data_IF_807916797921
#
_entry.id   IF_807916797921
#
_cell.length_a   1.000
_cell.length_b   1.000
_cell.length_c   1.000
_cell.angle_alpha   90.00
_cell.angle_beta   90.00
_cell.angle_gamma   90.00
#
_symmetry.space_group_name_H-M   'P 1'
#
loop_
_entity.id
_entity.type
_entity.pdbx_description
1 polymer ?
#
# COMPACT_ATOMS: atom_id res chain seq x y z
N UNK A 1 -44.99 -5.30 -0.07
CA UNK A 1 -43.09 -4.75 0.55
C UNK A 1 -42.16 -5.84 -0.65
N UNK A 2 -41.67 -5.18 -1.84
CA UNK A 2 -40.95 -6.17 -2.72
C UNK A 2 -39.25 -5.98 -1.83
N UNK A 3 -38.38 -6.82 -1.98
CA UNK A 3 -37.32 -6.90 -1.61
C UNK A 3 -36.63 -5.71 -2.71
N UNK A 4 -36.17 -4.71 -2.77
CA UNK A 4 -35.40 -3.82 -3.29
C UNK A 4 -34.21 -4.29 -3.23
N UNK A 5 -33.40 -5.10 -4.14
CA UNK A 5 -31.95 -5.78 -4.34
C UNK A 5 -31.14 -4.39 -4.79
N UNK A 6 -30.68 -3.68 -3.57
CA UNK A 6 -29.73 -3.06 -3.75
C UNK A 6 -28.86 -3.35 -3.96
N UNK A 7 -28.74 -3.51 -5.58
CA UNK A 7 -27.23 -3.82 -6.16
C UNK A 7 -26.42 -2.78 -5.92
N UNK A 8 -25.23 -2.57 -4.77
CA UNK A 8 -24.60 -1.86 -4.51
C UNK A 8 -23.36 -1.31 -5.25
N UNK A 9 -23.74 -0.73 -6.53
CA UNK A 9 -22.24 -0.48 -7.36
C UNK A 9 -21.30 0.58 -6.53
N UNK A 10 -20.25 -1.07 -7.02
CA UNK A 10 -19.17 -0.51 -6.41
C UNK A 10 -18.09 -0.13 -7.75
N UNK A 11 -18.02 1.06 -7.99
CA UNK A 11 -16.94 1.86 -8.73
C UNK A 11 -15.48 1.84 -8.12
N UNK A 12 -14.42 0.91 -8.56
CA UNK A 12 -13.05 1.18 -7.96
C UNK A 12 -12.19 1.98 -8.92
N UNK A 13 -11.61 3.48 -7.61
CA UNK A 13 -11.53 4.37 -8.26
C UNK A 13 -9.81 4.08 -8.14
N UNK A 14 -8.88 3.02 -8.05
CA UNK A 14 -7.91 2.57 -7.61
C UNK A 14 -7.06 3.22 -8.04
N UNK A 15 -6.83 3.70 -9.63
CA UNK A 15 -5.93 4.30 -10.32
C UNK A 15 -6.18 5.89 -9.88
N UNK A 16 -7.27 6.03 -10.47
CA UNK A 16 -7.75 7.63 -9.83
C UNK A 16 -7.12 8.27 -8.55
N UNK A 17 -7.54 7.33 -7.28
CA UNK A 17 -6.71 7.61 -5.97
C UNK A 17 -5.73 7.56 -5.94
N UNK A 18 -4.52 6.50 -6.54
CA UNK A 18 -3.24 6.68 -6.67
C UNK A 18 -2.64 8.20 -7.45
N UNK A 19 -3.31 8.37 -8.92
CA UNK A 19 -2.73 9.39 -9.08
C UNK A 19 -2.87 11.08 -8.33
N UNK A 20 -4.34 11.00 -8.11
CA UNK A 20 -4.75 12.28 -6.65
C UNK A 20 -3.59 12.40 -5.93
N UNK A 21 -3.54 10.93 -5.09
CA UNK A 21 -2.77 10.91 -3.85
C UNK A 21 -0.72 11.51 -4.79
N UNK A 22 -0.49 11.40 -5.41
CA UNK A 22 0.87 11.33 -6.20
C UNK A 22 1.05 12.98 -6.35
N UNK A 23 0.00 13.54 -6.97
CA UNK A 23 0.56 15.03 -7.51
C UNK A 23 -0.78 15.86 -6.04
N UNK A 24 -0.76 15.19 -5.29
CA UNK A 24 -1.16 15.95 -3.91
C UNK A 24 -2.42 16.57 -4.18
N UNK A 25 -3.73 16.26 -5.39
CA UNK A 25 -4.90 17.09 -5.38
C UNK A 25 -5.77 16.44 -4.07
N UNK A 26 -7.07 17.60 -3.93
CA UNK A 26 -7.81 17.89 -2.86
C UNK A 26 -8.54 16.34 -3.29
N UNK A 27 -9.53 15.95 -2.45
CA UNK A 27 -9.95 14.92 -2.90
C UNK A 27 -11.85 15.54 -3.28
N UNK A 28 -11.48 17.03 -3.08
CA UNK A 28 -13.03 17.31 -3.96
C UNK A 28 -12.46 17.62 -5.44
N UNK A 29 -11.39 18.29 -5.43
CA UNK A 29 -11.37 18.39 -6.97
C UNK A 29 -11.27 17.23 -7.96
N UNK A 30 -10.42 16.59 -7.18
CA UNK A 30 -10.65 14.40 -7.47
C UNK A 30 -12.18 14.49 -7.85
N UNK A 31 -12.74 14.40 -6.88
CA UNK A 31 -14.29 14.09 -6.96
C UNK A 31 -14.90 14.57 -8.24
N UNK A 32 -14.68 16.05 -8.13
CA UNK A 32 -15.45 17.14 -9.71
C UNK A 32 -14.76 16.25 -11.11
N UNK A 33 -13.20 16.39 -11.12
CA UNK A 33 -13.21 15.91 -12.18
C UNK A 33 -13.17 14.27 -12.65
N UNK A 34 -13.46 13.42 -11.55
CA UNK A 34 -14.08 12.16 -12.06
C UNK A 34 -15.06 11.99 -12.87
N UNK A 35 -16.09 12.93 -11.67
CA UNK A 35 -17.90 13.00 -12.19
C UNK A 35 -17.98 13.74 -13.65
N UNK A 36 -16.93 14.65 -14.20
CA UNK A 36 -17.21 15.45 -14.92
C UNK A 36 -16.52 14.31 -16.38
N UNK A 37 -16.02 13.65 -16.11
CA UNK A 37 -15.13 12.62 -17.19
C UNK A 37 -16.36 11.32 -17.01
N UNK A 38 -17.06 11.22 -16.52
CA UNK A 38 -18.53 10.21 -16.19
C UNK A 38 -19.41 10.82 -16.87
N UNK A 39 -19.78 12.20 -16.57
CA UNK A 39 -20.79 13.07 -17.19
C UNK A 39 -20.85 12.97 -18.46
N UNK A 40 -19.29 13.34 -19.32
CA UNK A 40 -18.56 13.01 -20.48
C UNK A 40 -19.12 11.86 -21.16
N UNK A 41 -18.92 11.25 -20.12
CA UNK A 41 -18.87 9.63 -20.92
C UNK A 41 -20.20 9.21 -21.17
N UNK A 42 -21.42 9.50 -20.54
CA UNK A 42 -22.89 9.29 -20.54
C UNK A 42 -23.11 8.73 -19.62
N UNK A 43 -22.50 8.28 -18.23
CA UNK A 43 -22.54 6.91 -17.62
C UNK A 43 -23.32 7.26 -15.88
N UNK A 44 -22.99 8.63 -16.04
CA UNK A 44 -23.71 9.40 -15.37
C UNK A 44 -24.88 10.26 -15.93
N UNK A 45 -26.40 9.98 -15.62
CA UNK A 45 -27.34 11.37 -15.84
C UNK A 45 -27.57 12.06 -15.04
N UNK A 46 -28.44 13.15 -14.65
CA UNK A 46 -29.35 13.63 -13.68
C UNK A 46 -30.18 12.73 -13.00
N UNK A 47 -30.75 11.82 -13.91
CA UNK A 47 -32.01 10.87 -13.51
C UNK A 47 -31.09 9.32 -12.58
N UNK A 48 -30.18 9.06 -12.95
CA UNK A 48 -29.20 8.28 -12.26
C UNK A 48 -28.02 8.48 -11.71
N UNK A 49 -28.13 8.65 -10.22
CA UNK A 49 -27.68 9.14 -8.90
C UNK A 49 -26.51 8.49 -8.23
N UNK A 50 -27.11 6.83 -9.07
CA UNK A 50 -26.58 5.34 -8.04
C UNK A 50 -24.84 5.60 -8.34
N UNK A 51 -24.38 6.33 -9.81
CA UNK A 51 -22.60 6.46 -9.95
C UNK A 51 -22.15 7.40 -9.78
N UNK A 52 -22.66 8.66 -8.79
CA UNK A 52 -21.97 10.07 -8.45
C UNK A 52 -20.92 9.76 -7.42
N UNK A 53 -20.00 10.02 -8.34
CA UNK A 53 -18.52 10.33 -7.51
C UNK A 53 -18.75 11.33 -5.94
N UNK A 54 -18.31 11.00 -5.48
CA UNK A 54 -18.05 11.91 -4.10
C UNK A 54 -16.89 12.30 -3.47
N UNK A 55 -16.52 12.91 -2.46
CA UNK A 55 -15.39 13.28 -1.85
C UNK A 55 -14.71 12.24 -0.89
N UNK A 56 -16.48 11.40 -0.40
CA UNK A 56 -16.31 10.39 0.58
C UNK A 56 -15.97 9.07 -0.06
N UNK A 57 -16.01 9.19 -1.07
CA UNK A 57 -15.84 7.62 -2.15
C UNK A 57 -14.24 7.41 -2.34
N UNK A 58 -13.72 9.15 -3.28
CA UNK A 58 -12.19 8.98 -2.81
C UNK A 58 -11.22 9.15 -1.89
N UNK A 59 -11.80 9.54 -0.83
CA UNK A 59 -11.44 9.41 0.32
C UNK A 59 -10.95 7.88 0.65
N UNK A 60 -11.87 6.87 0.66
CA UNK A 60 -12.19 6.02 1.31
C UNK A 60 -11.49 4.83 -0.17
N UNK A 61 -10.76 4.91 -1.29
CA UNK A 61 -10.32 4.34 -2.19
C UNK A 61 -8.94 5.00 -2.30
N UNK A 62 -8.41 6.46 -1.94
CA UNK A 62 -6.88 6.64 -0.98
C UNK A 62 -6.63 5.78 -0.83
N UNK A 63 -7.55 5.97 1.06
CA UNK A 63 -7.07 4.68 2.15
C UNK A 63 -7.04 3.68 2.07
N UNK A 64 -7.93 2.40 1.02
CA UNK A 64 -7.83 1.22 0.39
C UNK A 64 -6.35 1.00 -0.02
N UNK A 65 -5.86 2.16 -1.36
CA UNK A 65 -4.72 2.17 -1.41
C UNK A 65 -3.43 2.15 -1.39
N UNK A 66 -3.73 3.40 -0.43
CA UNK A 66 -2.40 3.63 0.92
C UNK A 66 -2.22 1.95 1.65
N UNK A 67 -3.32 1.29 2.06
CA UNK A 67 -3.17 0.75 3.19
C UNK A 67 -2.74 -0.36 2.46
N UNK A 68 -3.53 -1.00 1.42
CA UNK A 68 -2.48 -1.91 0.24
C UNK A 68 -1.42 -2.13 -0.37
N UNK A 69 -0.89 -0.68 -0.50
CA UNK A 69 0.66 -0.55 -0.44
C UNK A 69 1.51 -0.78 0.48
N UNK A 70 1.23 -0.05 2.27
CA UNK A 70 1.61 -0.38 3.03
C UNK A 70 2.04 -1.74 3.19
N UNK A 71 1.20 -2.35 3.05
CA UNK A 71 1.28 -3.90 3.37
C UNK A 71 2.28 -4.32 2.14
N UNK A 72 2.07 -4.28 1.54
CA UNK A 72 2.91 -4.74 0.33
C UNK A 72 4.71 -4.52 -0.02
N UNK A 73 4.99 -2.97 0.90
CA UNK A 73 5.75 -2.73 1.84
C UNK A 73 6.54 -3.19 2.72
N UNK A 74 5.64 -3.67 3.68
CA UNK A 74 5.94 -4.65 4.86
C UNK A 74 6.42 -6.07 4.39
N UNK A 75 5.50 -6.37 3.47
CA UNK A 75 6.07 -8.04 2.93
C UNK A 75 7.23 -8.21 2.44
N UNK A 76 7.63 -7.06 1.38
CA UNK A 76 8.69 -7.33 0.79
C UNK A 76 10.16 -7.08 2.12
N UNK A 77 9.81 -6.22 2.79
CA UNK A 77 11.12 -5.92 3.85
C UNK A 77 11.11 -7.02 4.51
N UNK A 78 9.93 -7.99 4.84
CA UNK A 78 10.11 -9.20 5.59
C UNK A 78 10.68 -10.29 4.81
N UNK A 79 10.17 -10.57 3.64
CA UNK A 79 11.08 -11.44 2.28
C UNK A 79 12.26 -10.93 2.19
N UNK A 80 12.66 -9.63 2.15
CA UNK A 80 13.92 -9.44 2.43
C UNK A 80 15.08 -9.60 3.65
N UNK A 81 14.62 -9.17 4.59
CA UNK A 81 15.34 -9.88 6.34
C UNK A 81 15.00 -11.12 6.58
N UNK A 82 14.27 -12.27 5.80
CA UNK A 82 14.02 -13.31 5.28
C UNK A 82 15.02 -14.05 4.97
N UNK A 83 15.47 -13.31 3.44
CA UNK A 83 16.87 -13.88 2.48
C UNK A 83 18.00 -13.26 3.10
N UNK A 84 18.00 -12.24 3.98
CA UNK A 84 19.34 -11.91 4.53
C UNK A 84 19.63 -12.94 5.42
N UNK A 85 18.60 -13.42 6.54
CA UNK A 85 18.94 -13.99 7.16
C UNK A 85 19.23 -15.70 6.85
N UNK A 86 18.85 -16.10 6.10
CA UNK A 86 18.94 -17.31 5.51
C UNK A 86 19.93 -17.46 4.54
N UNK A 87 20.97 -16.36 3.74
CA UNK A 87 22.45 -16.04 3.54
C UNK A 87 23.29 -16.13 4.69
N UNK A 88 23.29 -16.10 6.01
CA UNK A 88 24.16 -16.50 6.93
C UNK A 88 23.91 -17.91 7.99
N UNK A 89 23.33 -18.44 6.92
CA UNK A 89 23.26 -20.47 7.37
C UNK A 89 24.26 -21.16 6.51
N UNK A 90 25.52 -21.75 7.24
CA UNK A 90 26.20 -22.65 6.40
C UNK A 90 27.29 -22.13 5.85
N UNK A 91 28.35 -21.69 6.85
CA UNK A 91 29.95 -22.21 6.79
C UNK A 91 30.03 -23.19 7.92
N UNK A 92 29.81 -24.32 8.09
CA UNK A 92 29.79 -25.56 8.81
C UNK A 92 31.08 -25.96 8.68
N UNK A 93 32.08 -25.27 8.56
CA UNK A 93 33.33 -26.67 8.84
C UNK A 93 33.16 -27.64 9.78
N UNK A 94 33.59 -28.98 9.26
CA UNK A 94 33.44 -29.98 9.91
C UNK A 94 34.69 -30.09 10.69
N UNK A 95 33.92 -30.01 12.39
CA UNK A 95 35.36 -30.21 13.22
C UNK A 95 36.62 -29.41 13.36
N UNK A 96 36.84 -29.01 14.42
CA UNK A 96 37.92 -28.80 15.73
C UNK A 96 37.29 -28.24 16.55
N UNK A 97 36.90 -29.14 18.16
CA UNK A 97 37.03 -28.39 19.06
C UNK A 97 37.95 -27.54 19.40
N UNK A 98 37.65 -26.41 19.00
CA UNK A 98 39.19 -25.51 20.00
C UNK A 98 37.92 -24.39 20.90
N UNK A 99 37.35 -24.19 22.12
CA UNK A 99 37.06 -23.42 22.85
C UNK A 99 37.91 -21.95 22.90
N UNK A 100 37.80 -21.18 22.22
CA UNK A 100 38.87 -19.81 22.03
C UNK A 100 37.63 -19.25 22.91
N UNK A 101 37.89 -18.51 24.05
CA UNK A 101 37.26 -17.46 24.95
C UNK A 101 38.23 -16.49 24.21
N UNK A 102 37.14 -16.11 23.58
CA UNK A 102 37.72 -14.09 23.15
C UNK A 102 37.36 -13.48 24.56
N UNK A 103 38.72 -13.54 25.11
CA UNK A 103 38.64 -12.50 26.19
C UNK A 103 38.63 -10.40 25.60
N UNK A 104 37.67 -9.91 25.48
CA UNK A 104 37.50 -8.52 25.55
C UNK A 104 38.53 -7.77 26.00
N UNK A 105 40.23 -7.99 24.79
CA UNK A 105 40.96 -6.69 25.11
C UNK A 105 41.10 -5.25 24.80
N UNK A 106 40.49 -4.65 25.87
CA UNK A 106 41.03 -2.92 26.04
C UNK A 106 42.01 -2.79 25.22
N UNK A 107 42.19 -1.89 23.83
CA UNK A 107 43.35 -1.38 23.49
C UNK A 107 43.29 0.24 23.05
N UNK A 108 43.45 1.20 24.19
CA UNK A 108 43.56 2.62 23.92
C UNK A 108 44.61 2.71 22.97
N UNK A 109 44.41 3.89 22.05
CA UNK A 109 45.58 4.75 21.78
C UNK A 109 45.28 5.76 20.53
N UNK A 110 44.71 6.83 20.66
CA UNK A 110 45.70 8.11 20.57
C UNK A 110 45.99 8.86 19.14
N UNK A 111 45.11 10.10 19.03
CA UNK A 111 45.89 11.04 18.47
C UNK A 111 45.11 12.18 19.09
#
# INVERSE_FOLDING_TARGET
>A
TTPSNTSQMRLSLQSTALVSDRFGISDRATAAIALSVLFDLGMVSESETSLVIDKNKIRREKQKVINRLLKKKTSKIQKQRESTLMGKKTILFPRINLEIKCTVGSRKKNT
#
